data_IF_293195576810
#
_entry.id   IF_293195576810
#
_cell.length_a   1.000
_cell.length_b   1.000
_cell.length_c   1.000
_cell.angle_alpha   90.00
_cell.angle_beta   90.00
_cell.angle_gamma   90.00
#
_symmetry.space_group_name_H-M   'P 1'
#
loop_
_entity.id
_entity.type
_entity.pdbx_description
1 polymer ?
#
# COMPACT_ATOMS: atom_id res chain seq x y z
N UNK A 1 -8.01 -12.17 0.38
CA UNK A 1 -7.43 -11.70 1.21
C UNK A 1 -8.28 -12.03 2.86
N UNK A 2 -9.80 -11.85 2.73
CA UNK A 2 -10.52 -12.52 3.59
C UNK A 2 -11.00 -13.67 3.59
N UNK A 3 -10.31 -14.48 2.93
CA UNK A 3 -10.50 -16.01 2.68
C UNK A 3 -10.42 -17.11 4.10
N UNK A 4 -9.36 -16.44 4.70
CA UNK A 4 -8.92 -17.04 6.08
C UNK A 4 -9.84 -16.32 7.20
N UNK A 5 -10.58 -15.82 7.13
CA UNK A 5 -11.75 -14.89 7.89
C UNK A 5 -12.74 -15.75 8.36
N UNK A 6 -12.84 -16.52 9.55
CA UNK A 6 -14.21 -17.20 9.56
C UNK A 6 -15.35 -16.58 9.78
N UNK A 7 -16.50 -16.94 8.90
CA UNK A 7 -17.98 -16.26 8.86
C UNK A 7 -17.53 -15.10 7.78
N UNK A 8 -16.65 -15.12 7.07
CA UNK A 8 -17.11 -14.00 6.13
C UNK A 8 -17.40 -14.71 4.91
N UNK A 9 -18.13 -13.62 4.41
CA UNK A 9 -19.06 -14.31 3.62
C UNK A 9 -19.11 -12.51 2.25
N UNK A 10 -18.52 -13.04 1.20
CA UNK A 10 -18.15 -11.81 0.03
C UNK A 10 -19.34 -12.21 -1.36
N UNK A 11 -19.60 -11.11 -1.29
CA UNK A 11 -21.16 -11.15 -2.74
C UNK A 11 -20.39 -10.45 -3.78
N UNK A 12 -21.00 -10.37 -5.24
CA UNK A 12 -20.90 -9.52 -6.00
C UNK A 12 -19.39 -10.01 -7.47
N UNK A 13 -18.91 -9.53 -7.81
CA UNK A 13 -18.06 -9.23 -8.38
C UNK A 13 -16.92 -8.72 -8.75
N UNK A 14 -15.80 -9.42 -8.12
CA UNK A 14 -14.17 -8.01 -8.50
C UNK A 14 -13.06 -8.58 -8.94
N UNK A 15 -12.97 -8.17 -10.39
CA UNK A 15 -12.06 -8.48 -11.43
C UNK A 15 -10.86 -7.50 -11.37
N UNK A 16 -9.73 -8.20 -11.38
CA UNK A 16 -8.45 -8.19 -11.99
C UNK A 16 -7.98 -8.12 -13.30
N UNK A 17 -8.11 -7.30 -13.68
CA UNK A 17 -7.46 -7.19 -15.43
C UNK A 17 -8.81 -7.88 -16.42
N UNK A 18 -9.92 -8.18 -15.07
CA UNK A 18 -11.01 -8.32 -16.04
C UNK A 18 -11.33 -10.05 -16.00
N UNK A 19 -10.44 -10.48 -15.07
CA UNK A 19 -10.58 -11.96 -14.71
C UNK A 19 -10.76 -11.80 -13.17
N UNK A 20 -12.14 -12.47 -13.14
CA UNK A 20 -12.48 -12.25 -11.19
C UNK A 20 -11.73 -13.04 -10.06
N UNK A 21 -11.12 -12.66 -9.26
CA UNK A 21 -9.99 -13.00 -8.28
C UNK A 21 -11.09 -13.98 -7.49
N UNK A 22 -12.45 -14.04 -7.53
CA UNK A 22 -12.61 -15.47 -6.19
C UNK A 22 -12.87 -16.64 -7.37
N UNK A 23 -12.89 -16.21 -8.84
CA UNK A 23 -13.28 -17.41 -9.65
C UNK A 23 -12.26 -18.47 -9.50
N UNK A 24 -11.42 -18.72 -10.76
CA UNK A 24 -10.54 -19.83 -10.68
C UNK A 24 -9.07 -19.45 -10.64
N UNK A 25 -8.68 -18.20 -10.23
CA UNK A 25 -7.60 -17.48 -10.34
C UNK A 25 -6.30 -18.22 -8.68
N UNK A 26 -5.27 -18.66 -9.38
CA UNK A 26 -4.63 -18.68 -7.98
C UNK A 26 -4.29 -18.00 -7.10
N UNK A 27 -5.10 -18.48 -5.86
CA UNK A 27 -4.42 -17.37 -5.01
C UNK A 27 -3.12 -16.61 -4.91
N UNK A 28 -1.90 -17.82 -4.70
CA UNK A 28 -0.56 -17.80 -4.74
C UNK A 28 -0.15 -16.55 -5.92
N UNK A 29 -0.62 -16.18 -6.98
CA UNK A 29 -0.56 -15.98 -8.25
C UNK A 29 -1.11 -14.20 -7.67
N UNK A 30 -2.51 -14.19 -7.48
CA UNK A 30 -3.44 -13.30 -6.90
C UNK A 30 -2.50 -12.40 -6.22
N UNK A 31 -1.62 -13.12 -5.24
CA UNK A 31 -0.89 -12.09 -3.97
C UNK A 31 0.63 -11.61 -4.27
N UNK A 32 0.64 -12.52 -5.54
CA UNK A 32 1.99 -11.69 -6.42
C UNK A 32 1.51 -10.42 -6.87
N UNK A 33 0.68 -10.80 -7.81
CA UNK A 33 -0.12 -9.21 -8.31
C UNK A 33 -0.13 -8.52 -7.21
N UNK A 34 -0.88 -8.31 -6.38
CA UNK A 34 -1.80 -7.75 -5.28
C UNK A 34 -0.63 -7.24 -4.35
N UNK A 35 0.41 -6.40 -3.95
CA UNK A 35 1.05 -6.22 -2.69
C UNK A 35 0.09 -5.61 -1.98
N UNK A 36 0.20 -5.43 -0.33
CA UNK A 36 -0.34 -4.95 0.99
C UNK A 36 0.83 -4.18 1.56
N UNK A 37 0.18 -3.13 2.34
CA UNK A 37 0.86 -2.38 3.28
C UNK A 37 0.03 -1.78 4.30
N UNK A 38 -0.16 -2.73 5.41
CA UNK A 38 -0.70 -2.50 6.19
C UNK A 38 -0.35 -1.13 7.06
N UNK A 39 -1.58 -0.83 8.07
CA UNK A 39 -1.50 0.41 8.88
C UNK A 39 -0.45 0.61 10.38
N UNK A 40 -0.48 -0.60 10.29
CA UNK A 40 1.22 -0.77 11.34
C UNK A 40 1.98 -1.73 11.05
N UNK A 41 3.31 -0.88 10.85
CA UNK A 41 4.91 -1.40 9.97
C UNK A 41 4.56 -2.85 10.74
N UNK A 42 4.83 -3.64 9.88
CA UNK A 42 4.75 -5.03 10.25
C UNK A 42 5.65 -5.68 9.78
N UNK A 43 7.33 -5.61 9.71
CA UNK A 43 8.57 -6.01 9.14
C UNK A 43 8.86 -7.41 9.62
N UNK A 44 9.22 -8.37 9.10
CA UNK A 44 9.09 -9.59 9.82
C UNK A 44 10.25 -9.78 10.81
N UNK A 45 10.56 -10.45 11.75
CA UNK A 45 12.06 -10.57 12.86
C UNK A 45 12.83 -11.11 12.37
N UNK A 46 13.67 -10.52 11.28
CA UNK A 46 14.95 -10.46 10.18
C UNK A 46 15.43 -9.17 10.01
N UNK A 47 16.36 -9.55 8.63
CA UNK A 47 17.25 -8.61 8.47
C UNK A 47 16.58 -7.16 7.86
N UNK A 48 16.53 -6.66 7.66
CA UNK A 48 16.18 -5.14 6.44
C UNK A 48 16.59 -6.44 5.16
N UNK A 49 17.48 -6.95 4.48
CA UNK A 49 17.66 -7.67 3.74
C UNK A 49 16.58 -8.49 3.26
N UNK A 50 16.76 -9.38 4.57
CA UNK A 50 15.57 -10.46 4.62
C UNK A 50 14.38 -10.38 4.45
N UNK A 51 13.93 -9.24 4.61
CA UNK A 51 12.42 -8.69 4.28
C UNK A 51 12.42 -8.50 2.89
N UNK A 52 13.05 -8.11 2.48
CA UNK A 52 12.66 -7.79 1.20
C UNK A 52 13.27 -8.81 0.15
N UNK A 53 13.93 -9.26 0.47
CA UNK A 53 14.52 -11.10 -0.31
C UNK A 53 13.42 -11.88 0.04
N UNK A 54 12.68 -12.00 1.06
CA UNK A 54 11.49 -12.87 1.35
C UNK A 54 10.43 -13.44 0.37
N UNK A 55 10.27 -12.56 -0.60
CA UNK A 55 9.02 -12.36 -1.37
C UNK A 55 10.20 -12.88 -3.10
N UNK A 56 11.01 -12.93 -3.03
CA UNK A 56 11.77 -13.38 -4.53
C UNK A 56 12.34 -14.45 -4.46
N UNK A 57 12.85 -14.79 -2.83
CA UNK A 57 13.17 -16.04 -2.57
C UNK A 57 12.07 -17.16 -2.91
N UNK A 58 10.82 -16.66 -2.10
CA UNK A 58 9.33 -17.95 -2.00
C UNK A 58 9.32 -17.83 -3.65
N UNK A 59 9.37 -16.82 -4.41
CA UNK A 59 8.88 -17.24 -5.89
C UNK A 59 10.38 -17.62 -6.59
N UNK A 60 11.12 -18.68 -6.03
CA UNK A 60 12.53 -19.15 -6.64
C UNK A 60 13.29 -18.45 -7.27
N UNK A 61 13.36 -17.39 -6.84
CA UNK A 61 15.23 -16.59 -7.12
C UNK A 61 15.89 -17.24 -6.35
N UNK A 62 17.04 -17.78 -6.31
CA UNK A 62 18.04 -18.51 -5.41
C UNK A 62 19.45 -17.55 -5.57
N UNK A 63 19.63 -17.11 -6.66
CA UNK A 63 21.15 -16.49 -7.02
C UNK A 63 21.18 -15.43 -6.54
N UNK A 64 22.17 -15.45 -5.51
CA UNK A 64 22.30 -14.06 -4.83
C UNK A 64 23.03 -12.84 -5.54
N UNK A 65 23.09 -12.45 -6.51
CA UNK A 65 23.81 -11.07 -6.82
C UNK A 65 22.56 -11.01 -7.61
N UNK A 66 21.12 -11.65 -8.39
CA UNK A 66 19.82 -11.24 -8.42
C UNK A 66 19.13 -10.94 -7.32
N UNK A 67 19.04 -11.62 -6.38
CA UNK A 67 18.38 -11.19 -4.89
C UNK A 67 19.47 -9.45 -4.48
N UNK A 68 20.48 -8.99 -4.78
CA UNK A 68 20.93 -8.22 -4.58
C UNK A 68 20.38 -6.55 -4.91
N UNK A 69 20.38 -7.24 -6.55
CA UNK A 69 19.95 -5.89 -7.41
C UNK A 69 18.77 -5.74 -7.16
N UNK A 70 17.69 -7.10 -6.66
CA UNK A 70 16.36 -6.34 -6.23
C UNK A 70 15.99 -5.79 -5.13
N UNK A 71 17.17 -6.40 -3.89
CA UNK A 71 16.64 -5.47 -2.83
C UNK A 71 17.31 -4.32 -2.69
N UNK A 72 18.26 -4.14 -3.55
CA UNK A 72 19.20 -2.34 -3.85
C UNK A 72 17.60 -1.75 -4.84
N UNK A 73 17.38 -2.17 -5.68
CA UNK A 73 16.78 -1.57 -6.38
C UNK A 73 14.91 -1.80 -5.57
N UNK A 74 14.35 -2.33 -5.22
CA UNK A 74 13.40 -2.31 -3.95
C UNK A 74 13.79 -1.32 -3.06
N UNK A 75 14.56 -0.96 -1.84
CA UNK A 75 15.17 -0.01 -1.30
C UNK A 75 15.01 1.38 -1.60
N UNK A 76 15.33 1.47 -2.93
CA UNK A 76 15.65 3.00 -3.45
C UNK A 76 14.51 3.41 -4.41
N UNK A 77 13.48 2.10 -4.63
CA UNK A 77 11.61 2.56 -5.47
C UNK A 77 10.67 3.05 -4.18
N UNK A 78 11.44 2.42 -2.67
CA UNK A 78 10.98 2.88 -1.40
C UNK A 78 11.68 4.00 -0.99
N UNK A 79 12.68 4.50 -1.44
CA UNK A 79 12.96 5.99 -0.98
C UNK A 79 14.09 5.83 0.59
N UNK A 80 14.18 4.85 0.70
CA UNK A 80 14.95 4.77 1.94
C UNK A 80 16.15 3.66 1.81
N UNK A 81 16.97 3.74 0.46
CA UNK A 81 18.16 3.01 0.54
C UNK A 81 19.48 3.92 1.27
N UNK A 82 19.74 4.97 1.10
CA UNK A 82 20.69 5.97 1.58
C UNK A 82 20.35 5.68 3.64
N UNK A 83 19.24 5.49 3.73
CA UNK A 83 19.34 5.13 5.42
C UNK A 83 19.67 4.22 5.89
N UNK A 84 19.30 2.94 4.98
CA UNK A 84 19.77 1.78 5.86
C UNK A 84 20.92 0.80 4.57
N UNK A 85 21.63 1.39 3.81
CA UNK A 85 22.63 0.52 2.96
C UNK A 85 23.44 -0.25 3.79
N UNK A 86 24.41 0.75 4.97
CA UNK A 86 25.35 0.25 5.31
C UNK A 86 24.69 -0.33 6.71
N UNK A 87 23.65 -1.04 6.78
CA UNK A 87 23.30 -1.83 8.04
C UNK A 87 21.86 -2.79 7.55
N UNK A 88 22.09 -2.82 6.48
CA UNK A 88 21.25 -4.11 5.69
C UNK A 88 20.96 -5.44 6.26
N UNK A 89 22.12 -5.81 6.94
CA UNK A 89 22.21 -7.36 8.03
C UNK A 89 21.83 -6.94 9.40
N UNK A 90 21.21 -5.51 9.23
CA UNK A 90 20.38 -5.42 10.94
C UNK A 90 18.95 -5.88 11.22
N UNK A 91 18.19 -5.96 12.40
CA UNK A 91 16.94 -6.02 12.40
C UNK A 91 15.95 -5.76 11.49
N UNK A 92 15.09 -5.30 11.08
CA UNK A 92 14.21 -4.43 10.62
C UNK A 92 13.59 -3.71 12.03
N UNK A 93 13.43 -4.67 13.14
CA UNK A 93 12.80 -4.03 14.33
C UNK A 93 13.61 -3.09 14.87
N UNK A 94 14.56 -2.37 14.37
CA UNK A 94 15.37 -1.73 15.05
C UNK A 94 15.53 -0.73 14.62
N UNK A 95 14.96 0.11 13.54
CA UNK A 95 14.72 0.81 12.71
C UNK A 95 13.49 1.99 13.33
N UNK A 96 13.36 3.12 12.66
CA UNK A 96 11.72 4.34 13.33
C UNK A 96 11.35 3.68 12.41
N UNK A 97 9.67 3.94 13.33
CA UNK A 97 8.26 3.55 12.20
C UNK A 97 8.18 3.93 11.20
N UNK A 98 8.84 4.98 10.69
CA UNK A 98 8.50 5.48 9.39
C UNK A 98 9.85 4.69 8.38
N UNK A 99 10.71 4.43 8.82
CA UNK A 99 12.09 3.15 7.89
C UNK A 99 11.22 2.42 7.90
N UNK A 100 10.27 1.57 9.33
CA UNK A 100 10.17 0.53 9.02
C UNK A 100 9.16 0.02 8.14
N UNK A 101 8.17 0.98 8.07
CA UNK A 101 6.97 1.39 7.03
C UNK A 101 7.15 1.13 5.71
N UNK A 102 8.66 2.12 5.64
CA UNK A 102 9.36 2.02 3.95
C UNK A 102 9.99 0.66 3.21
N UNK A 103 10.29 -0.04 4.59
CA UNK A 103 10.96 -1.38 4.54
C UNK A 103 9.99 -2.30 3.81
N UNK A 104 8.49 -2.15 4.63
CA UNK A 104 7.36 -2.87 4.42
C UNK A 104 6.91 -2.45 3.11
N UNK A 105 6.97 -0.91 2.45
CA UNK A 105 6.60 -1.07 0.91
C UNK A 105 8.01 -1.21 -0.26
N UNK A 106 8.80 -1.46 0.18
CA UNK A 106 9.83 -2.35 -0.48
C UNK A 106 9.57 -3.51 -0.55
N UNK A 107 9.20 -4.27 0.59
CA UNK A 107 9.17 -5.67 0.63
C UNK A 107 8.10 -6.07 -0.22
N UNK A 108 6.72 -5.08 -0.40
CA UNK A 108 5.93 -5.23 -1.41
C UNK A 108 6.24 -5.61 -3.03
N UNK A 109 6.96 -4.32 -2.86
CA UNK A 109 7.85 -3.23 -4.37
C UNK A 109 9.02 -4.47 -5.31
N UNK A 110 9.45 -5.28 -4.39
CA UNK A 110 10.26 -6.31 -4.42
C UNK A 110 9.64 -7.43 -5.41
N UNK A 111 8.50 -7.89 -5.22
CA UNK A 111 8.17 -9.07 -5.97
C UNK A 111 7.47 -8.47 -7.46
N UNK A 112 7.47 -7.06 -7.81
CA UNK A 112 6.96 -6.37 -8.76
C UNK A 112 5.29 -6.24 -8.86
N UNK A 113 4.30 -6.05 -7.89
CA UNK A 113 3.24 -6.27 -8.04
C UNK A 113 2.27 -5.36 -8.91
N UNK A 114 1.31 -5.23 -9.07
CA UNK A 114 0.14 -4.86 -10.29
C UNK A 114 -0.27 -3.60 -9.78
N UNK A 115 -0.52 -4.04 -8.45
CA UNK A 115 -1.98 -3.06 -7.65
C UNK A 115 -0.69 -3.14 -6.14
N UNK A 116 -0.75 -2.06 -5.75
CA UNK A 116 -0.31 -2.06 -4.11
C UNK A 116 -1.37 -1.32 -3.58
N UNK A 117 -2.28 -2.11 -2.39
CA UNK A 117 -3.14 -1.61 -1.40
C UNK A 117 -2.77 -1.42 -0.29
N UNK A 118 -2.97 -0.06 0.25
CA UNK A 118 -2.50 0.42 1.49
C UNK A 118 -3.42 1.18 2.30
N UNK A 119 -3.71 0.21 3.45
CA UNK A 119 -4.29 0.59 4.78
C UNK A 119 -3.87 1.46 5.49
N UNK A 120 -4.19 2.94 5.35
CA UNK A 120 -3.61 4.18 6.10
C UNK A 120 -2.32 4.12 6.33
N UNK A 121 -1.17 4.18 5.99
CA UNK A 121 0.10 3.57 5.67
C UNK A 121 0.40 4.40 6.42
N UNK A 122 0.55 6.18 6.96
CA UNK A 122 0.54 7.08 7.29
C UNK A 122 0.02 7.34 9.34
N UNK A 123 -0.83 6.70 9.50
CA UNK A 123 -1.59 7.01 10.56
C UNK A 123 -0.99 7.26 11.90
N UNK A 124 0.18 5.98 11.68
CA UNK A 124 0.83 6.05 13.17
C UNK A 124 2.17 6.70 12.80
N UNK A 125 2.34 7.52 12.09
CA UNK A 125 3.86 7.98 11.86
C UNK A 125 3.80 9.39 12.16
N UNK A 126 5.03 10.28 11.98
CA UNK A 126 5.44 11.69 12.45
C UNK A 126 5.49 12.48 11.37
N UNK A 127 4.95 14.01 10.94
CA UNK A 127 4.78 14.44 9.96
C UNK A 127 5.89 14.13 8.67
N UNK A 128 6.87 14.43 9.28
CA UNK A 128 8.27 14.25 8.05
C UNK A 128 8.27 12.53 7.45
N UNK A 129 7.53 12.01 8.21
CA UNK A 129 7.47 10.18 7.59
C UNK A 129 6.35 10.32 6.77
N UNK A 130 5.59 10.40 7.24
CA UNK A 130 3.95 10.83 6.25
C UNK A 130 4.51 11.53 5.25
N UNK A 131 4.83 12.81 5.09
CA UNK A 131 5.30 13.58 3.50
C UNK A 131 6.29 12.73 2.42
N UNK A 132 7.44 12.03 3.44
CA UNK A 132 8.29 10.80 3.03
C UNK A 132 7.42 9.59 1.62
N UNK A 133 6.31 9.29 2.74
CA UNK A 133 5.36 8.11 2.08
C UNK A 133 4.35 8.63 1.05
N UNK A 134 3.78 9.85 1.09
CA UNK A 134 3.13 10.92 0.09
C UNK A 134 3.55 11.25 -1.02
N UNK A 135 4.88 11.85 -1.07
CA UNK A 135 5.88 11.89 -2.40
C UNK A 135 6.04 10.07 -2.80
N UNK A 136 6.44 9.44 -2.35
CA UNK A 136 6.81 8.09 -2.21
C UNK A 136 5.36 7.79 -3.06
N UNK A 137 4.10 7.76 -2.95
CA UNK A 137 3.16 7.20 -3.53
C UNK A 137 2.86 8.04 -5.14
N UNK A 138 2.93 9.23 -4.97
CA UNK A 138 3.15 10.09 -6.24
C UNK A 138 4.19 9.38 -6.96
N UNK A 139 5.39 9.19 -6.53
CA UNK A 139 6.28 9.04 -7.58
C UNK A 139 5.91 7.32 -8.02
N UNK A 140 5.07 6.42 -7.23
CA UNK A 140 4.86 5.10 -7.54
C UNK A 140 3.77 4.80 -8.30
N UNK A 141 2.69 5.71 -8.02
CA UNK A 141 1.70 6.16 -8.87
C UNK A 141 1.80 5.88 -10.61
N UNK A 142 2.95 6.21 -10.95
CA UNK A 142 3.20 6.08 -12.50
C UNK A 142 3.66 5.04 -13.07
N UNK A 143 4.09 3.54 -12.56
CA UNK A 143 4.47 2.64 -12.82
C UNK A 143 3.46 1.80 -12.05
N UNK A 144 2.90 1.79 -10.81
CA UNK A 144 1.68 0.80 -10.04
C UNK A 144 0.24 1.47 -10.30
N UNK A 145 -0.65 0.42 -9.84
CA UNK A 145 -1.99 1.01 -9.40
C UNK A 145 -1.75 0.85 -7.91
N UNK A 146 -2.62 2.37 -7.35
CA UNK A 146 -2.46 2.38 -6.04
C UNK A 146 -3.55 2.65 -5.56
N UNK A 147 -3.74 1.70 -4.58
CA UNK A 147 -5.42 2.03 -3.70
C UNK A 147 -4.99 2.25 -2.36
N UNK A 148 -5.44 3.48 -1.83
CA UNK A 148 -4.98 3.51 -0.41
C UNK A 148 -6.53 4.47 0.36
N UNK A 149 -6.58 3.55 1.09
CA UNK A 149 -7.54 3.92 2.57
C UNK A 149 -6.77 5.21 3.40
N UNK A 150 -7.50 6.28 3.46
CA UNK A 150 -7.29 7.14 4.50
C UNK A 150 -8.09 7.49 4.86
N UNK A 151 -8.45 8.68 6.19
CA UNK A 151 -9.59 8.65 7.04
C UNK A 151 -9.10 10.32 6.80
N UNK A 152 -7.56 11.21 6.21
CA UNK A 152 -7.77 12.26 6.16
C UNK A 152 -7.38 12.42 4.98
N UNK A 153 -8.71 14.03 4.50
CA UNK A 153 -9.32 14.66 3.15
C UNK A 153 -7.89 15.05 2.58
N UNK A 154 -7.38 15.79 3.53
CA UNK A 154 -6.27 16.39 2.74
C UNK A 154 -5.54 15.54 2.16
N UNK A 155 -4.66 14.53 2.83
CA UNK A 155 -3.78 13.80 1.77
C UNK A 155 -4.75 12.63 0.89
N UNK A 156 -5.85 12.67 0.89
CA UNK A 156 -6.43 12.44 -0.37
C UNK A 156 -6.30 13.23 -1.19
N UNK A 157 -6.63 14.28 -1.39
CA UNK A 157 -6.29 15.57 -1.92
C UNK A 157 -5.32 15.37 -2.49
N UNK A 158 -4.38 15.43 -1.94
CA UNK A 158 -2.71 16.09 -2.62
C UNK A 158 -2.46 14.86 -3.10
N UNK A 159 -3.08 13.57 -2.90
CA UNK A 159 -2.25 12.05 -3.59
C UNK A 159 -2.76 11.43 -4.38
N UNK A 160 -4.18 11.03 -4.33
CA UNK A 160 -5.21 10.67 -5.19
C UNK A 160 -5.49 11.35 -6.82
N UNK A 161 -6.00 10.68 -7.68
CA UNK A 161 -6.40 10.90 -8.81
C UNK A 161 -7.79 10.85 -8.87
N UNK A 162 -8.27 9.99 -8.25
CA UNK A 162 -9.73 9.37 -7.84
C UNK A 162 -10.21 9.18 -6.48
N UNK A 163 -11.13 9.29 -5.95
CA UNK A 163 -11.38 9.21 -4.64
C UNK A 163 -12.94 8.59 -4.63
N UNK A 164 -13.16 7.57 -3.52
CA UNK A 164 -14.41 6.81 -2.96
C UNK A 164 -14.49 7.75 -1.55
N UNK A 165 -15.63 7.99 -1.64
CA UNK A 165 -16.14 8.16 -0.24
C UNK A 165 -17.12 7.27 0.74
N UNK A 166 -16.55 6.63 1.61
CA UNK A 166 -17.09 5.34 2.18
C UNK A 166 -17.83 5.94 3.31
N UNK A 167 -19.30 5.41 3.71
CA UNK A 167 -19.59 6.10 4.96
C UNK A 167 -20.76 5.04 5.61
N UNK A 168 -20.54 4.53 6.56
CA UNK A 168 -21.04 2.94 7.29
C UNK A 168 -21.26 1.96 6.36
N UNK A 169 -20.23 1.44 5.56
CA UNK A 169 -20.29 0.92 5.27
C UNK A 169 -21.00 0.96 3.48
N UNK A 170 -20.79 1.84 3.09
CA UNK A 170 -21.19 2.31 1.55
C UNK A 170 -20.35 3.13 0.92
N UNK A 171 -20.54 3.12 -0.35
CA UNK A 171 -19.84 4.15 -1.19
C UNK A 171 -20.73 5.41 -1.67
N UNK A 172 -20.53 6.33 -1.07
CA UNK A 172 -21.23 7.33 -1.49
C UNK A 172 -21.25 8.13 -2.57
N UNK A 173 -19.98 8.23 -3.00
CA UNK A 173 -19.81 9.12 -4.42
C UNK A 173 -18.20 8.43 -4.72
N UNK A 174 -18.21 8.23 -5.84
CA UNK A 174 -16.98 7.75 -6.42
C UNK A 174 -16.67 9.05 -7.99
N UNK A 175 -15.39 9.59 -7.75
CA UNK A 175 -15.17 10.08 -9.05
C UNK A 175 -13.37 10.54 -8.92
N UNK A 176 -13.53 11.51 -9.66
CA UNK A 176 -12.29 12.57 -9.82
C UNK A 176 -12.13 13.18 -8.77
N UNK A 177 -11.09 13.36 -7.96
CA UNK A 177 -10.50 14.08 -6.49
C UNK A 177 -11.21 15.46 -6.41
N UNK A 178 -10.55 15.68 -7.39
CA UNK A 178 -10.86 17.29 -7.39
C UNK A 178 -12.27 17.72 -7.30
N UNK A 179 -13.18 16.97 -8.29
CA UNK A 179 -14.49 17.07 -8.18
C UNK A 179 -15.53 16.38 -7.14
N UNK A 180 -14.83 15.56 -6.13
CA UNK A 180 -15.47 14.64 -5.28
C UNK A 180 -15.36 15.94 -4.20
N UNK A 181 -14.10 16.48 -3.64
CA UNK A 181 -13.76 17.65 -2.57
C UNK A 181 -14.28 18.97 -3.25
N UNK A 182 -14.24 19.26 -4.55
CA UNK A 182 -14.18 20.86 -4.83
C UNK A 182 -16.16 21.13 -5.21
N UNK A 183 -17.31 20.02 -5.91
CA UNK A 183 -18.44 19.90 -5.84
C UNK A 183 -19.03 18.76 -5.98
N UNK A 184 -19.27 18.44 -4.43
CA UNK A 184 -19.65 16.77 -3.92
C UNK A 184 -20.93 16.66 -4.70
N UNK A 185 -21.62 15.45 -5.17
CA UNK A 185 -22.75 15.66 -5.46
C UNK A 185 -23.94 14.69 -4.33
N UNK A 186 -23.44 14.19 -3.43
CA UNK A 186 -24.07 13.78 -2.30
C UNK A 186 -24.13 14.91 -1.28
N UNK A 187 -24.90 15.16 -0.52
CA UNK A 187 -25.10 16.33 0.47
C UNK A 187 -24.40 15.30 1.95
N UNK A 188 -24.33 13.79 1.91
CA UNK A 188 -23.51 13.23 2.80
C UNK A 188 -22.10 13.84 2.82
N UNK A 189 -21.32 13.50 1.60
CA UNK A 189 -19.85 13.94 1.11
C UNK A 189 -19.69 15.47 1.50
N UNK A 190 -20.98 16.54 0.99
CA UNK A 190 -20.12 17.37 1.34
C UNK A 190 -20.33 18.22 2.65
N UNK A 191 -21.29 17.03 3.81
CA UNK A 191 -21.51 17.38 4.89
C UNK A 191 -20.33 16.77 5.37
N UNK A 192 -19.04 15.88 5.21
CA UNK A 192 -18.12 15.61 5.75
C UNK A 192 -17.13 16.11 5.27
N UNK A 193 -16.93 17.08 4.20
CA UNK A 193 -16.06 17.52 3.73
C UNK A 193 -15.52 19.13 4.54
N UNK A 194 -17.25 19.49 4.55
CA UNK A 194 -17.52 20.92 5.67
C UNK A 194 -17.13 20.22 7.14
N UNK A 195 -17.17 19.77 7.80
CA UNK A 195 -17.25 19.09 9.25
C UNK A 195 -18.64 19.31 9.56
N UNK A 196 -19.53 19.74 9.09
CA UNK A 196 -21.17 19.03 9.07
C UNK A 196 -21.89 18.05 9.50
N UNK A 197 -20.84 17.05 10.46
CA UNK A 197 -21.80 15.68 11.28
C UNK A 197 -22.85 16.96 11.73
N UNK A 198 -24.09 16.02 11.59
CA UNK A 198 -25.09 16.69 12.54
C UNK A 198 -25.95 15.21 13.22
#
# INVERSE_FOLDING_TARGET
>A
MNDLVEGCKIEGELLLDGEDIYGNMDVNLLRKRVGMVFQKPNPFPMSIYDNIAYGPRTHGIRKKSQLDDIVEKALRDAAIWEEVKDRLKKSALGISGGQQQRVCIARALAVKPEVILMDEPTSALDPISTSKIESLALDLKNDYTIVMVTHNMQQATRISDKTAFFLMGEIIEYGDTEKVFSMPKDKRTEDYITGRFG
#
